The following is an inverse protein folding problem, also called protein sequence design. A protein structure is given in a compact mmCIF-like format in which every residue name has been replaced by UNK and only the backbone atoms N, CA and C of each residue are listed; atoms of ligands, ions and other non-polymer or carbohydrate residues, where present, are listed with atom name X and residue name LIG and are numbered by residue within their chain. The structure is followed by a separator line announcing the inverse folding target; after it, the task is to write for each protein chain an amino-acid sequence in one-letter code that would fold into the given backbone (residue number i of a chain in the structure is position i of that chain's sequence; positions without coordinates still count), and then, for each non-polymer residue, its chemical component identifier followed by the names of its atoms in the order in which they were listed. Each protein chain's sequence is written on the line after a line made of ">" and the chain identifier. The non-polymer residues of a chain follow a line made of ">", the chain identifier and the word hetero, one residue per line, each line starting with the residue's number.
data_IF_185782209427
#
_entry.id   IF_185782209427
#
_cell.length_a   1.000
_cell.length_b   1.000
_cell.length_c   1.000
_cell.angle_alpha   90.00
_cell.angle_beta   90.00
_cell.angle_gamma   90.00
#
_symmetry.space_group_name_H-M   'P 1'
#
loop_
_entity.id
_entity.type
_entity.pdbx_description
1 polymer ?
#
# COMPACT_ATOMS: atom_id res chain seq x y z
N UNK A 1 -9.95 0.39 -10.16
CA UNK A 1 -8.86 1.07 -8.95
C UNK A 1 -7.54 1.45 -9.67
N UNK A 2 -7.45 2.31 -8.65
CA UNK A 2 -6.46 3.53 -8.35
C UNK A 2 -5.15 2.86 -7.46
N UNK A 3 -4.20 3.01 -8.38
CA UNK A 3 -2.61 3.44 -7.44
C UNK A 3 -2.61 4.47 -6.82
N UNK A 4 -2.48 4.43 -5.59
CA UNK A 4 -1.44 5.77 -4.35
C UNK A 4 -0.42 5.93 -4.19
N UNK A 5 0.66 6.49 -4.15
CA UNK A 5 1.43 7.01 -3.79
C UNK A 5 1.95 7.72 -2.77
N UNK A 6 2.11 7.73 -1.53
CA UNK A 6 2.22 8.56 -0.21
C UNK A 6 3.61 8.62 -0.22
N UNK A 7 4.20 9.78 -0.80
CA UNK A 7 5.84 10.00 0.07
C UNK A 7 6.14 10.99 1.17
N UNK A 8 6.85 11.47 0.98
CA UNK A 8 7.42 12.36 2.10
C UNK A 8 7.17 14.11 1.57
N UNK A 9 6.92 13.78 0.81
CA UNK A 9 6.50 15.34 0.07
C UNK A 9 5.27 15.53 -0.51
N UNK A 10 4.54 14.51 -1.32
CA UNK A 10 3.35 14.65 -1.98
C UNK A 10 2.66 13.48 -2.10
N UNK A 11 1.71 13.40 -2.47
CA UNK A 11 0.62 12.13 -2.93
C UNK A 11 0.63 12.19 -4.15
N UNK A 12 0.46 11.05 -4.70
CA UNK A 12 0.29 10.58 -6.40
C UNK A 12 -1.07 9.62 -6.76
N UNK A 13 -1.69 9.60 -7.82
CA UNK A 13 -2.81 8.34 -8.05
C UNK A 13 -2.58 8.49 -9.82
N UNK A 14 -2.89 7.40 -9.51
CA UNK A 14 -2.95 6.96 -11.17
C UNK A 14 -3.72 6.13 -11.18
N UNK A 15 -4.57 6.11 -12.65
CA UNK A 15 -5.89 4.96 -13.08
C UNK A 15 -5.17 4.87 -14.63
N UNK A 16 -5.58 3.36 -14.02
CA UNK A 16 -5.32 2.26 -15.64
C UNK A 16 -6.40 2.49 -16.09
N UNK A 17 -6.63 1.91 -17.50
CA UNK A 17 -7.92 1.54 -18.16
C UNK A 17 -7.12 0.25 -18.98
N UNK A 18 -7.89 -0.82 -19.38
CA UNK A 18 -7.37 -1.55 -20.66
C UNK A 18 -7.82 -1.66 -22.11
N UNK A 19 -7.28 -1.60 -22.86
CA UNK A 19 -7.96 -1.37 -24.19
C UNK A 19 -8.66 -2.70 -24.27
N UNK A 20 -9.42 -3.22 -25.69
CA UNK A 20 -10.12 -4.67 -26.20
C UNK A 20 -9.02 -5.76 -26.06
N UNK A 21 -7.63 -5.45 -26.46
CA UNK A 21 -6.33 -6.18 -26.83
C UNK A 21 -5.49 -6.29 -25.28
N UNK A 22 -5.88 -6.51 -24.21
CA UNK A 22 -5.44 -6.05 -23.08
C UNK A 22 -4.26 -5.32 -22.81
N UNK A 23 -3.78 -4.42 -23.32
CA UNK A 23 -3.10 -3.33 -23.08
C UNK A 23 -3.44 -2.38 -22.21
N UNK A 24 -2.48 -1.64 -21.21
CA UNK A 24 -2.65 -0.97 -20.17
C UNK A 24 -3.13 0.44 -20.93
N UNK A 25 -3.63 1.25 -20.69
CA UNK A 25 -3.97 3.11 -20.62
C UNK A 25 -3.48 3.83 -19.68
N UNK A 26 -3.35 4.81 -19.56
CA UNK A 26 -3.10 5.86 -18.75
C UNK A 26 -5.01 6.96 -18.67
N UNK A 27 -5.48 6.15 -18.11
CA UNK A 27 -6.96 7.25 -17.57
C UNK A 27 -6.97 8.36 -17.17
N UNK A 28 -6.14 8.43 -15.76
CA UNK A 28 -5.83 9.38 -14.71
C UNK A 28 -5.00 9.67 -14.03
N UNK A 29 -4.54 10.99 -13.74
CA UNK A 29 -3.39 10.95 -12.97
C UNK A 29 -2.94 12.30 -12.37
N UNK A 30 -2.64 12.17 -11.34
CA UNK A 30 -2.68 13.78 -10.61
C UNK A 30 -1.99 13.32 -9.14
N UNK A 31 -1.19 14.57 -8.60
CA UNK A 31 -0.28 14.83 -7.73
C UNK A 31 -0.93 16.10 -6.38
N UNK A 32 -0.85 15.81 -5.60
CA UNK A 32 -0.70 16.99 -4.47
C UNK A 32 0.26 17.43 -3.31
N UNK A 33 1.02 17.89 -3.22
CA UNK A 33 2.15 18.46 -2.76
C UNK A 33 1.84 18.66 -1.09
N UNK A 34 2.72 17.85 -0.25
CA UNK A 34 2.16 18.32 1.03
C UNK A 34 3.19 19.15 1.93
N UNK A 35 3.42 19.42 2.67
CA UNK A 35 4.03 20.78 3.38
C UNK A 35 5.07 20.13 4.41
N UNK A 36 6.43 20.80 4.91
CA UNK A 36 7.04 20.07 5.35
C UNK A 36 6.59 19.48 6.62
N UNK A 37 7.02 18.39 6.61
CA UNK A 37 6.91 17.67 8.28
C UNK A 37 5.26 16.78 8.67
N UNK A 38 4.64 17.24 7.24
CA UNK A 38 2.94 15.84 7.27
C UNK A 38 3.69 14.68 7.29
N UNK A 39 4.73 14.33 6.69
CA UNK A 39 5.33 12.99 6.45
C UNK A 39 6.84 12.96 6.96
N UNK A 40 7.54 11.90 8.11
CA UNK A 40 8.26 12.20 8.68
C UNK A 40 8.61 10.73 8.96
N UNK A 41 10.49 10.21 8.59
CA UNK A 41 10.80 8.67 8.85
C UNK A 41 9.68 7.93 8.05
N UNK A 42 8.64 7.79 6.99
CA UNK A 42 7.83 6.81 6.77
C UNK A 42 6.55 6.81 7.03
N UNK A 43 6.45 7.88 8.44
CA UNK A 43 5.02 7.90 9.28
C UNK A 43 4.47 8.98 8.63
N UNK A 44 3.02 9.02 8.88
CA UNK A 44 1.92 10.25 9.04
C UNK A 44 2.03 11.27 10.33
N UNK A 45 2.38 12.25 10.07
CA UNK A 45 2.20 12.95 11.07
C UNK A 45 1.63 14.19 11.52
N UNK A 46 1.10 14.46 10.40
CA UNK A 46 0.13 15.25 10.02
C UNK A 46 -1.37 14.61 9.77
N UNK A 47 -2.35 13.30 10.20
CA UNK A 47 -3.05 13.15 9.25
C UNK A 47 -4.36 13.46 8.24
N UNK A 48 -4.82 14.83 9.77
CA UNK A 48 -6.08 15.13 8.96
C UNK A 48 -5.26 15.81 7.71
N UNK A 49 -4.22 16.82 7.54
CA UNK A 49 -4.20 17.66 6.45
C UNK A 49 -3.46 16.46 5.05
N UNK A 50 -3.17 15.27 5.41
CA UNK A 50 -2.38 14.42 5.07
C UNK A 50 -3.97 13.63 4.07
N UNK A 51 -5.04 14.04 5.02
CA UNK A 51 -6.51 12.96 4.29
C UNK A 51 -6.64 13.74 4.15
N UNK A 52 -6.73 15.22 4.05
CA UNK A 52 -7.81 16.67 2.93
C UNK A 52 -6.79 16.52 1.48
N UNK A 53 -5.52 16.68 1.58
CA UNK A 53 -4.82 16.54 0.17
C UNK A 53 -5.35 15.10 -0.35
N UNK A 54 -5.25 13.95 0.24
CA UNK A 54 -5.83 12.42 -0.65
C UNK A 54 -6.81 12.87 -1.27
N UNK A 55 -8.19 13.72 -0.02
CA UNK A 55 -9.50 13.51 -0.49
C UNK A 55 -9.45 14.85 -1.98
N UNK A 56 -8.49 16.11 -1.62
CA UNK A 56 -8.81 17.33 -3.09
C UNK A 56 -8.18 16.35 -4.26
N UNK A 57 -7.00 15.44 -4.25
CA UNK A 57 -6.45 14.80 -5.62
C UNK A 57 -7.38 13.78 -5.77
N UNK A 58 -8.22 12.55 -5.23
CA UNK A 58 -9.29 12.21 -5.32
C UNK A 58 -10.56 12.32 -6.44
N UNK A 59 -10.98 14.03 -5.53
CA UNK A 59 -11.87 14.71 -6.33
C UNK A 59 -11.17 15.19 -7.91
N UNK A 60 -10.25 15.99 -7.67
CA UNK A 60 -9.48 16.46 -8.55
C UNK A 60 -9.23 15.80 -9.82
N UNK A 61 -9.17 13.98 -9.76
CA UNK A 61 -9.02 13.14 -10.99
C UNK A 61 -10.24 12.85 -11.53
N UNK A 62 -11.42 13.04 -10.53
CA UNK A 62 -12.64 12.61 -11.57
C UNK A 62 -13.19 11.30 -11.37
N UNK A 63 -11.86 10.39 -10.75
CA UNK A 63 -12.45 9.03 -10.50
C UNK A 63 -13.52 8.55 -9.74
N UNK A 64 -14.10 7.55 -10.35
CA UNK A 64 -15.01 7.26 -9.71
C UNK A 64 -14.95 5.83 -8.88
N UNK A 65 -13.82 5.33 -8.87
CA UNK A 65 -13.51 4.17 -8.19
C UNK A 65 -13.34 4.22 -6.99
N UNK A 66 -13.57 3.38 -5.87
CA UNK A 66 -13.19 3.53 -4.64
C UNK A 66 -12.14 2.22 -4.17
N UNK A 67 -11.83 1.71 -5.25
CA UNK A 67 -11.01 0.38 -4.92
C UNK A 67 -9.17 0.87 -4.81
N UNK A 68 -8.32 1.21 -4.43
CA UNK A 68 -7.32 1.62 -3.69
C UNK A 68 -6.25 0.83 -3.61
N UNK A 69 -5.03 0.84 -4.56
CA UNK A 69 -3.77 -0.13 -3.95
C UNK A 69 -2.62 0.82 -3.66
N UNK A 70 -1.95 0.64 -2.25
CA UNK A 70 -1.03 1.25 -1.93
C UNK A 70 -0.08 0.25 -1.95
N UNK A 71 0.93 1.04 -1.59
CA UNK A 71 2.35 0.33 -0.99
C UNK A 71 2.89 0.96 0.05
N UNK A 72 3.00 0.43 1.49
CA UNK A 72 4.09 0.43 2.15
C UNK A 72 5.28 0.95 2.38
N UNK A 73 5.87 1.70 3.02
CA UNK A 73 7.45 1.49 3.33
C UNK A 73 7.76 0.79 3.75
N UNK A 74 9.26 0.41 3.74
CA UNK A 74 9.92 -0.38 3.99
C UNK A 74 10.46 -0.22 5.62
N UNK A 75 10.05 0.92 6.14
CA UNK A 75 10.57 0.77 7.47
C UNK A 75 9.02 0.48 8.37
N UNK A 76 7.75 0.24 7.45
CA UNK A 76 6.51 0.07 8.62
C UNK A 76 6.41 -1.35 7.50
N UNK A 77 7.16 -2.46 7.34
CA UNK A 77 7.30 -4.03 7.09
C UNK A 77 8.08 -4.87 7.76
N UNK A 78 8.39 -6.18 7.71
CA UNK A 78 9.32 -6.87 7.93
C UNK A 78 9.48 -7.51 6.92
N UNK A 79 10.25 -7.95 6.23
CA UNK A 79 10.73 -8.93 5.28
C UNK A 79 11.54 -9.77 5.21
N UNK A 80 11.03 -11.39 5.24
CA UNK A 80 11.79 -12.55 5.69
C UNK A 80 11.79 -13.39 4.61
N UNK A 81 12.70 -14.17 4.13
CA UNK A 81 13.07 -15.11 3.48
C UNK A 81 12.42 -16.95 4.26
N UNK A 82 11.14 -17.17 4.34
CA UNK A 82 11.45 -18.25 5.00
C UNK A 82 11.20 -20.05 3.59
N UNK A 83 11.91 -20.89 4.01
CA UNK A 83 11.92 -22.25 3.57
C UNK A 83 10.69 -22.92 4.04
N UNK A 84 9.69 -23.36 3.07
CA UNK A 84 8.46 -24.30 3.41
C UNK A 84 8.36 -25.61 2.16
N UNK A 85 8.23 -27.21 2.97
CA UNK A 85 8.14 -27.90 2.16
C UNK A 85 7.24 -27.56 0.60
N UNK A 86 7.09 -27.91 -0.14
CA UNK A 86 6.17 -27.85 -1.43
C UNK A 86 5.31 -28.43 -1.56
N UNK A 87 4.00 -28.56 -2.34
CA UNK A 87 3.01 -29.64 -2.43
C UNK A 87 2.49 -28.87 -0.81
N UNK A 88 2.04 -28.39 0.03
CA UNK A 88 1.38 -27.95 0.86
C UNK A 88 -0.17 -27.23 0.12
N UNK A 89 -1.14 -27.70 0.93
CA UNK A 89 -2.05 -27.24 0.39
C UNK A 89 -2.33 -25.36 1.33
N UNK A 90 -2.96 -24.55 0.65
CA UNK A 90 -2.71 -23.17 1.18
C UNK A 90 -3.62 -22.89 2.55
N UNK A 91 -4.35 -23.55 2.98
CA UNK A 91 -4.21 -23.85 4.59
C UNK A 91 -3.09 -24.06 5.44
N UNK A 92 -2.68 -25.23 5.01
CA UNK A 92 -1.39 -25.79 5.70
C UNK A 92 0.07 -24.93 5.97
N UNK A 93 -0.08 -23.93 4.49
CA UNK A 93 0.79 -23.04 4.11
C UNK A 93 0.75 -22.05 5.21
N UNK A 94 -0.79 -21.65 5.52
CA UNK A 94 -0.83 -20.42 5.95
C UNK A 94 -0.35 -20.92 7.70
N UNK A 95 -0.55 -21.79 8.04
CA UNK A 95 0.00 -21.92 9.25
C UNK A 95 1.83 -22.33 9.42
N UNK A 96 1.81 -23.11 8.38
CA UNK A 96 3.03 -23.04 8.17
C UNK A 96 4.11 -21.34 8.50
N UNK A 97 3.40 -20.65 7.87
CA UNK A 97 3.87 -19.19 7.92
C UNK A 97 3.87 -18.47 9.37
N UNK A 98 2.80 -18.96 9.55
CA UNK A 98 2.38 -18.32 10.78
C UNK A 98 3.22 -18.23 11.76
N UNK A 99 3.81 -19.70 11.78
CA UNK A 99 4.07 -20.12 13.18
C UNK A 99 6.32 -19.92 12.71
N UNK A 100 6.46 -19.90 11.36
CA UNK A 100 7.77 -19.29 11.54
C UNK A 100 7.78 -17.75 11.55
N UNK A 101 6.79 -17.13 11.48
CA UNK A 101 6.56 -15.75 11.52
C UNK A 101 7.19 -15.23 13.32
N UNK A 102 6.51 -16.08 13.77
CA UNK A 102 6.26 -15.93 15.50
C UNK A 102 7.83 -15.79 15.66
N UNK A 103 8.27 -16.68 15.17
CA UNK A 103 10.18 -17.03 15.71
C UNK A 103 10.74 -15.41 15.31
N UNK A 104 10.19 -14.70 14.07
CA UNK A 104 11.38 -13.87 13.20
C UNK A 104 10.73 -12.44 13.66
N UNK A 105 9.28 -12.49 14.50
CA UNK A 105 8.27 -11.12 14.22
C UNK A 105 8.40 -10.46 16.18
N UNK A 106 9.38 -9.48 16.53
CA UNK A 106 9.42 -9.32 18.15
C UNK A 106 8.13 -8.48 18.29
N UNK A 107 6.84 -8.83 17.77
CA UNK A 107 5.65 -8.48 17.78
C UNK A 107 4.94 -9.84 18.18
N UNK A 108 3.80 -9.36 18.89
CA UNK A 108 2.46 -10.32 18.81
C UNK A 108 1.90 -10.81 17.64
N UNK A 109 1.20 -11.81 17.02
CA UNK A 109 0.67 -11.27 15.59
C UNK A 109 -0.65 -11.06 15.68
N UNK A 110 -1.14 -10.73 16.84
CA UNK A 110 -2.28 -9.96 16.91
C UNK A 110 -2.11 -8.33 16.32
N UNK A 111 -0.49 -8.19 16.78
CA UNK A 111 -0.40 -6.73 16.16
C UNK A 111 -0.01 -6.03 14.92
N UNK A 112 0.11 -7.23 14.09
CA UNK A 112 0.92 -7.11 12.94
C UNK A 112 -0.33 -8.14 11.74
N UNK A 113 -0.20 -7.34 10.69
CA UNK A 113 -0.83 -8.12 9.71
C UNK A 113 0.27 -8.92 8.56
N UNK A 114 0.02 -10.24 7.93
CA UNK A 114 0.64 -11.15 7.62
C UNK A 114 0.38 -11.22 6.23
#
# INVERSE_FOLDING_TARGET
>A
MIGLDISSSSVKLVELGQTGNGEYILERFGSESFEKGWIADGQIEKFDEVAEAVKRLVTKSGTKTRQVVMAMPQSAVITKKIMLPAGLREEELEVQVETEANQYIPFSLDEVSL
#
